data_IF_299253696369
#
_entry.id   IF_299253696369
#
_cell.length_a   1.000
_cell.length_b   1.000
_cell.length_c   1.000
_cell.angle_alpha   90.00
_cell.angle_beta   90.00
_cell.angle_gamma   90.00
#
_symmetry.space_group_name_H-M   'P 1'
#
loop_
_entity.id
_entity.type
_entity.pdbx_description
1 polymer ?
#
# COMPACT_ATOMS: atom_id res chain seq x y z
N UNK A 1 -13.23 -8.65 0.42
CA UNK A 1 -12.30 -8.60 -0.02
C UNK A 1 -12.33 -8.05 -1.25
N UNK A 2 -11.84 -7.05 -1.55
CA UNK A 2 -10.86 -5.70 -2.83
C UNK A 2 -9.59 -6.21 -3.22
N UNK A 3 -9.89 -7.08 -4.54
CA UNK A 3 -8.59 -7.39 -5.33
C UNK A 3 -8.12 -8.73 -4.45
N UNK A 4 -9.17 -9.95 -4.57
CA UNK A 4 -8.67 -10.88 -3.85
C UNK A 4 -8.22 -12.32 -4.86
N UNK A 5 -7.40 -11.90 -6.00
CA UNK A 5 -7.07 -13.04 -6.67
C UNK A 5 -5.89 -12.18 -6.95
N UNK A 6 -4.85 -11.13 -5.89
CA UNK A 6 -3.85 -10.71 -5.81
C UNK A 6 -2.97 -11.32 -4.85
N UNK A 7 -1.71 -11.02 -4.41
CA UNK A 7 -0.91 -11.41 -3.72
C UNK A 7 -1.59 -10.97 -1.89
N UNK A 8 -2.43 -9.93 -1.75
CA UNK A 8 -2.80 -9.87 -0.33
C UNK A 8 -4.08 -10.41 -0.52
N UNK A 9 -4.92 -10.25 -1.56
CA UNK A 9 -5.92 -11.02 -0.99
C UNK A 9 -6.28 -12.62 -1.08
N UNK A 10 -4.97 -13.32 -2.01
CA UNK A 10 -5.32 -15.00 -1.65
C UNK A 10 -4.38 -15.02 0.08
N UNK A 11 -3.33 -14.54 0.55
CA UNK A 11 -3.25 -14.46 1.79
C UNK A 11 -3.81 -13.80 3.05
N UNK A 12 -5.19 -13.00 2.22
CA UNK A 12 -6.82 -12.79 3.37
C UNK A 12 -7.29 -13.74 3.60
N UNK A 13 -7.33 -14.43 1.63
CA UNK A 13 -8.44 -15.67 2.56
C UNK A 13 -7.91 -16.87 2.82
N UNK A 14 -6.75 -17.05 2.83
CA UNK A 14 -5.78 -18.65 3.32
C UNK A 14 -5.70 -18.26 5.00
N UNK A 15 -5.63 -16.89 5.37
CA UNK A 15 -5.79 -16.46 6.73
C UNK A 15 -7.65 -16.71 7.52
N UNK A 16 -8.50 -16.44 6.60
CA UNK A 16 -9.40 -16.91 6.41
C UNK A 16 -10.39 -18.36 6.95
N UNK A 17 -9.48 -19.37 5.25
CA UNK A 17 -9.67 -20.71 5.76
C UNK A 17 -8.90 -21.13 6.80
N UNK A 18 -7.70 -20.94 6.80
CA UNK A 18 -6.88 -21.42 8.73
C UNK A 18 -8.40 -20.98 10.06
N UNK A 19 -8.81 -19.65 9.77
CA UNK A 19 -9.68 -19.45 11.20
C UNK A 19 -11.26 -19.15 10.42
N UNK A 20 -11.72 -20.12 10.49
CA UNK A 20 -13.01 -20.03 9.69
C UNK A 20 -14.45 -19.81 10.83
N UNK A 21 -14.04 -20.15 12.41
CA UNK A 21 -15.17 -19.51 12.99
C UNK A 21 -14.60 -18.08 13.45
N UNK A 22 -13.87 -17.88 12.62
CA UNK A 22 -13.37 -16.33 12.88
C UNK A 22 -13.76 -15.17 11.74
N UNK A 23 -13.26 -15.61 10.70
CA UNK A 23 -13.64 -15.12 9.69
C UNK A 23 -14.52 -15.66 8.58
N UNK A 24 -15.50 -14.73 7.67
CA UNK A 24 -16.16 -15.80 6.32
C UNK A 24 -15.94 -14.11 5.70
N UNK A 25 -15.70 -15.05 4.32
CA UNK A 25 -15.52 -13.99 3.08
C UNK A 25 -16.68 -14.01 2.40
N UNK A 26 -17.56 -12.57 2.50
CA UNK A 26 -18.55 -12.47 1.88
C UNK A 26 -18.94 -12.03 0.68
N UNK A 27 -17.91 -11.28 0.37
CA UNK A 27 -17.99 -10.03 -0.86
C UNK A 27 -16.39 -10.06 -1.49
N UNK A 28 -16.56 -11.04 -2.48
CA UNK A 28 -15.09 -10.70 -3.52
C UNK A 28 -15.21 -9.65 -4.56
N UNK A 29 -14.14 -9.09 -4.92
CA UNK A 29 -13.83 -8.58 -6.28
C UNK A 29 -12.64 -9.04 -6.86
N UNK A 30 -11.99 -9.10 -8.24
CA UNK A 30 -10.89 -9.52 -8.84
C UNK A 30 -11.16 -8.46 -9.89
N UNK A 31 -9.91 -8.17 -10.95
CA UNK A 31 -9.30 -7.67 -11.93
C UNK A 31 -9.46 -8.33 -13.04
N UNK A 32 -9.01 -9.21 -13.06
CA UNK A 32 -9.09 -9.86 -14.61
C UNK A 32 -9.39 -11.68 -14.28
N UNK A 33 -8.87 -12.10 -13.33
CA UNK A 33 -8.28 -13.32 -13.22
C UNK A 33 -9.69 -13.91 -12.91
N UNK A 34 -10.40 -14.56 -13.64
CA UNK A 34 -12.12 -15.90 -13.26
C UNK A 34 -11.70 -16.31 -12.98
N UNK A 35 -10.80 -17.73 -13.12
CA UNK A 35 -10.26 -18.87 -12.94
C UNK A 35 -9.98 -19.13 -11.38
N UNK A 36 -8.95 -18.24 -11.02
CA UNK A 36 -8.88 -17.89 -9.65
C UNK A 36 -9.99 -17.73 -8.66
N UNK A 37 -10.84 -16.66 -9.35
CA UNK A 37 -11.78 -15.86 -8.36
C UNK A 37 -13.08 -17.42 -8.47
N UNK A 38 -13.11 -17.64 -9.42
CA UNK A 38 -14.00 -19.11 -9.38
C UNK A 38 -13.77 -20.03 -8.25
N UNK A 39 -12.25 -20.18 -8.54
CA UNK A 39 -12.15 -21.55 -7.34
C UNK A 39 -12.25 -20.78 -5.61
N UNK A 40 -11.79 -19.30 -5.65
CA UNK A 40 -12.25 -18.47 -4.48
C UNK A 40 -13.72 -18.39 -3.89
N UNK A 41 -14.62 -18.32 -5.11
CA UNK A 41 -15.94 -18.93 -4.96
C UNK A 41 -16.94 -20.46 -4.09
N UNK A 42 -15.71 -21.30 -4.82
CA UNK A 42 -15.90 -22.70 -4.51
C UNK A 42 -15.74 -22.91 -2.92
N UNK A 43 -14.50 -22.40 -2.76
CA UNK A 43 -13.78 -22.55 -1.59
C UNK A 43 -14.78 -21.35 -0.30
N UNK A 44 -14.93 -20.33 -0.49
CA UNK A 44 -15.53 -19.35 0.27
C UNK A 44 -16.90 -19.28 0.12
N UNK A 45 -17.88 -19.67 -0.64
CA UNK A 45 -19.05 -19.06 -0.70
C UNK A 45 -19.68 -17.92 -0.44
N UNK A 46 -18.95 -16.93 -1.12
CA UNK A 46 -19.41 -15.64 -1.18
C UNK A 46 -20.37 -15.46 -1.85
N UNK A 47 -21.21 -14.06 -0.58
CA UNK A 47 -22.74 -13.91 -0.68
C UNK A 47 -22.65 -12.80 -2.53
N UNK A 48 -21.73 -11.93 -3.01
CA UNK A 48 -21.13 -11.58 -4.40
C UNK A 48 -19.89 -11.27 -4.84
N UNK A 49 -19.75 -11.45 -5.85
CA UNK A 49 -18.62 -11.03 -6.78
C UNK A 49 -18.61 -9.59 -7.43
N UNK A 50 -17.33 -9.46 -7.93
CA UNK A 50 -16.85 -8.74 -9.24
C UNK A 50 -16.13 -8.62 -9.66
N UNK A 51 -16.01 -8.85 -10.86
CA UNK A 51 -14.66 -8.47 -11.93
C UNK A 51 -14.88 -6.80 -12.60
N UNK A 52 -13.63 -6.66 -12.59
CA UNK A 52 -13.29 -5.16 -13.03
C UNK A 52 -13.17 -5.17 -14.61
N UNK A 53 -12.94 -6.08 -15.22
CA UNK A 53 -13.00 -6.43 -16.54
C UNK A 53 -14.35 -6.69 -17.13
N UNK A 54 -15.15 -5.87 -17.75
CA UNK A 54 -16.96 -6.11 -18.05
C UNK A 54 -16.63 -7.01 -19.12
N UNK A 55 -15.95 -7.13 -20.38
CA UNK A 55 -16.20 -8.21 -21.06
C UNK A 55 -16.05 -9.65 -20.64
N UNK A 56 -15.39 -9.90 -19.35
CA UNK A 56 -15.15 -11.06 -18.44
C UNK A 56 -16.61 -11.54 -17.56
N UNK A 57 -17.45 -10.78 -17.84
CA UNK A 57 -18.95 -11.27 -16.79
C UNK A 57 -19.34 -12.47 -17.09
N UNK A 58 -19.69 -12.53 -18.54
CA UNK A 58 -20.42 -13.82 -18.98
C UNK A 58 -20.06 -15.26 -18.96
N UNK A 59 -18.31 -14.86 -19.00
CA UNK A 59 -17.50 -16.31 -19.18
C UNK A 59 -17.60 -16.22 -17.31
N UNK A 60 -17.21 -15.17 -16.49
CA UNK A 60 -17.37 -15.60 -14.97
C UNK A 60 -18.48 -16.54 -14.82
N UNK A 61 -19.99 -16.04 -14.94
CA UNK A 61 -21.04 -16.24 -14.75
C UNK A 61 -21.15 -18.09 -14.98
N UNK A 62 -20.65 -18.39 -16.48
CA UNK A 62 -20.74 -19.64 -16.93
C UNK A 62 -19.76 -20.45 -16.02
N UNK A 63 -18.61 -19.78 -15.59
CA UNK A 63 -17.69 -20.52 -14.94
C UNK A 63 -18.14 -20.81 -13.14
N UNK A 64 -18.98 -20.00 -12.53
CA UNK A 64 -19.61 -20.09 -11.75
C UNK A 64 -20.94 -21.51 -11.54
N UNK A 65 -21.83 -20.69 -12.86
CA UNK A 65 -22.84 -21.78 -13.21
C UNK A 65 -22.46 -23.28 -13.03
N UNK A 66 -21.23 -23.57 -13.59
CA UNK A 66 -20.55 -24.97 -13.48
C UNK A 66 -20.36 -25.15 -12.29
N UNK A 67 -20.42 -24.78 -11.01
CA UNK A 67 -20.00 -25.28 -9.61
C UNK A 67 -21.02 -25.96 -9.29
N UNK A 68 -20.78 -26.59 -8.69
CA UNK A 68 -22.32 -27.13 -7.57
C UNK A 68 -22.56 -26.41 -6.49
N UNK A 69 -22.87 -25.73 -5.68
CA UNK A 69 -23.07 -24.77 -5.30
C UNK A 69 -24.76 -24.60 -4.61
N UNK A 70 -24.70 -24.44 -3.03
CA UNK A 70 -25.59 -24.62 -3.03
C UNK A 70 -26.46 -23.00 -3.23
N UNK A 71 -25.74 -21.88 -2.95
CA UNK A 71 -26.48 -20.56 -3.10
C UNK A 71 -25.10 -20.18 -4.09
N UNK A 72 -25.63 -19.91 -5.49
CA UNK A 72 -24.39 -18.93 -6.97
C UNK A 72 -24.93 -17.34 -6.06
N UNK A 73 -23.50 -16.96 -6.20
CA UNK A 73 -23.57 -15.58 -5.70
C UNK A 73 -23.68 -14.54 -6.62
N UNK A 74 -24.11 -13.43 -6.27
CA UNK A 74 -24.48 -12.06 -7.10
C UNK A 74 -23.35 -11.75 -7.64
N UNK A 75 -23.27 -12.18 -9.57
CA UNK A 75 -22.18 -11.53 -10.22
C UNK A 75 -21.99 -9.98 -10.51
N UNK A 76 -21.26 -9.28 -10.45
CA UNK A 76 -20.92 -7.92 -11.16
C UNK A 76 -20.03 -7.54 -11.58
N UNK A 77 -19.97 -6.52 -12.42
CA UNK A 77 -18.63 -6.15 -13.10
C UNK A 77 -18.66 -4.53 -12.79
N UNK A 78 -17.27 -4.54 -13.82
CA UNK A 78 -17.23 -3.04 -13.86
C UNK A 78 -16.65 -2.26 -12.27
N UNK A 79 -16.54 -0.84 -12.54
CA UNK A 79 -16.00 -0.31 -10.87
C UNK A 79 -17.31 0.16 -10.07
N UNK A 80 -18.73 -0.43 -10.69
CA UNK A 80 -19.87 -0.06 -9.95
C UNK A 80 -19.85 -1.63 -9.42
N UNK A 81 -19.83 -2.34 -9.99
CA UNK A 81 -19.53 -3.82 -9.23
C UNK A 81 -18.74 -3.62 -8.08
N UNK A 82 -17.47 -3.32 -7.71
CA UNK A 82 -16.32 -3.53 -7.42
C UNK A 82 -16.57 -2.46 -6.46
N UNK A 83 -17.73 -1.39 -6.10
CA UNK A 83 -18.27 -0.23 -5.29
C UNK A 83 -19.29 -0.84 -4.25
N UNK A 84 -20.18 -2.06 -5.32
CA UNK A 84 -20.91 -2.43 -4.59
C UNK A 84 -20.34 -3.77 -3.86
N UNK A 85 -19.84 -4.30 -3.85
CA UNK A 85 -18.69 -5.27 -3.15
C UNK A 85 -17.92 -4.49 -1.71
N UNK A 86 -17.20 -3.53 -2.12
CA UNK A 86 -17.03 -2.88 -1.47
C UNK A 86 -17.88 -2.29 -0.23
N UNK A 87 -18.74 -2.61 -0.74
CA UNK A 87 -20.46 -1.36 0.92
C UNK A 87 -21.17 -2.36 0.89
N UNK A 88 -20.70 -3.72 0.84
CA UNK A 88 -21.63 -4.81 0.72
C UNK A 88 -22.16 -4.58 2.49
N UNK A 89 -23.48 -5.05 2.42
CA UNK A 89 -24.38 -4.61 3.68
C UNK A 89 -23.74 -5.74 4.71
N UNK A 90 -23.47 -6.84 4.58
CA UNK A 90 -23.08 -8.14 5.65
C UNK A 90 -21.26 -7.97 5.82
N UNK A 91 -20.38 -7.45 4.99
CA UNK A 91 -19.61 -6.91 5.37
C UNK A 91 -19.08 -5.88 6.44
N UNK A 92 -18.65 -6.65 7.66
CA UNK A 92 -17.99 -5.39 8.64
C UNK A 92 -16.91 -5.03 7.89
N UNK A 93 -15.74 -5.49 7.59
CA UNK A 93 -14.55 -5.30 7.15
C UNK A 93 -13.95 -5.42 6.03
N UNK A 94 -13.40 -4.29 5.13
CA UNK A 94 -13.23 -4.47 4.11
C UNK A 94 -11.59 -4.85 3.92
N UNK A 95 -10.78 -5.51 3.53
CA UNK A 95 -9.24 -5.75 2.86
C UNK A 95 -9.03 -4.70 2.09
N UNK A 96 -8.33 -3.90 1.48
CA UNK A 96 -7.91 -3.32 0.12
C UNK A 96 -6.73 -4.03 -0.27
N UNK A 97 -6.34 -4.89 -1.28
CA UNK A 97 -5.71 -5.10 -1.70
C UNK A 97 -5.86 -4.78 -3.46
N UNK A 98 -6.42 -4.06 -3.78
CA UNK A 98 -6.04 -3.20 -5.23
C UNK A 98 -5.17 -2.56 -5.20
N UNK A 99 -4.05 -2.08 -6.52
CA UNK A 99 -3.13 -1.63 -6.20
C UNK A 99 -3.06 -0.59 -6.75
N UNK A 100 -2.40 0.89 -5.90
CA UNK A 100 -2.39 2.12 -6.53
C UNK A 100 -3.82 2.79 -6.76
N UNK A 101 -3.90 4.01 -7.26
CA UNK A 101 -4.76 5.18 -7.26
C UNK A 101 -6.31 4.00 -7.19
N UNK A 102 -6.40 3.50 -8.15
CA UNK A 102 -7.65 2.51 -8.41
C UNK A 102 -8.70 1.93 -7.72
N UNK A 103 -8.34 1.46 -6.38
CA UNK A 103 -8.54 1.20 -4.73
C UNK A 103 -8.94 2.38 -4.10
N UNK A 104 -8.71 3.68 -4.60
CA UNK A 104 -9.17 4.83 -3.63
C UNK A 104 -10.72 4.96 -4.10
N UNK A 105 -11.71 5.26 -4.60
CA UNK A 105 -13.21 5.06 -5.06
C UNK A 105 -13.71 3.86 -4.45
N UNK A 106 -13.30 2.55 -4.50
CA UNK A 106 -14.29 1.28 -3.70
C UNK A 106 -13.38 1.39 -2.25
N UNK A 107 -12.71 2.02 -1.84
CA UNK A 107 -12.23 2.55 0.11
C UNK A 107 -12.68 3.30 -0.05
N UNK A 108 -13.05 4.46 -0.65
CA UNK A 108 -13.70 5.58 -0.27
C UNK A 108 -15.92 4.94 0.09
N UNK A 109 -15.98 4.45 -1.29
CA UNK A 109 -17.45 3.65 -0.74
C UNK A 109 -17.42 2.54 0.68
N UNK A 110 -16.77 2.05 0.62
CA UNK A 110 -16.41 1.27 1.77
C UNK A 110 -16.40 1.93 3.37
N UNK A 111 -15.81 3.11 3.37
CA UNK A 111 -15.86 4.20 4.30
C UNK A 111 -17.30 4.57 4.58
N UNK A 112 -17.87 5.32 3.52
CA UNK A 112 -19.41 6.08 3.33
C UNK A 112 -20.20 5.01 3.76
N UNK A 113 -20.27 3.24 3.65
CA UNK A 113 -21.32 2.44 4.17
C UNK A 113 -20.46 1.73 5.84
N UNK A 114 -19.78 3.12 6.28
CA UNK A 114 -19.40 2.49 7.55
C UNK A 114 -18.64 1.23 7.78
N UNK A 115 -17.76 0.84 6.74
CA UNK A 115 -16.84 -0.27 7.55
C UNK A 115 -15.74 -0.12 7.74
N UNK A 116 -15.26 -0.79 8.39
CA UNK A 116 -13.80 -0.87 8.90
C UNK A 116 -13.10 -1.59 8.14
N UNK A 117 -11.55 -0.63 7.99
CA UNK A 117 -10.67 -0.51 6.79
C UNK A 117 -9.69 -1.31 6.76
N UNK A 118 -8.99 -2.31 6.76
CA UNK A 118 -7.93 -3.10 6.66
C UNK A 118 -7.12 -2.58 5.50
N UNK A 119 -6.46 -1.84 5.81
CA UNK A 119 -5.70 -1.18 4.44
C UNK A 119 -4.28 -1.32 4.41
N UNK A 120 -4.11 -2.22 2.84
CA UNK A 120 -3.17 -2.76 2.71
C UNK A 120 -2.79 -2.02 1.28
N UNK A 121 -3.40 -1.31 0.83
CA UNK A 121 -3.16 -0.14 -0.26
C UNK A 121 -2.67 1.49 0.05
N UNK A 122 -1.63 1.30 0.37
CA UNK A 122 -1.31 2.57 0.75
C UNK A 122 -1.09 3.86 -0.02
N UNK A 123 -1.47 3.57 -1.54
CA UNK A 123 -1.45 4.76 -2.51
C UNK A 123 -2.76 5.47 -1.75
N UNK A 124 -3.61 4.88 -1.94
CA UNK A 124 -5.08 5.19 -1.25
C UNK A 124 -4.64 7.10 -0.09
N UNK A 125 -4.51 6.34 0.70
CA UNK A 125 -4.06 7.06 1.94
C UNK A 125 -3.06 7.91 1.31
N UNK A 126 -1.56 7.55 0.79
CA UNK A 126 -0.97 9.11 0.11
C UNK A 126 -1.81 9.59 -0.73
N UNK A 127 -2.77 9.41 -1.98
CA UNK A 127 -3.18 9.78 -2.69
C UNK A 127 -4.09 11.23 -2.36
N UNK A 128 -4.67 10.39 -1.33
CA UNK A 128 -6.34 10.91 -0.65
C UNK A 128 -6.10 11.45 0.75
N UNK A 129 -5.56 11.20 1.63
CA UNK A 129 -5.22 11.63 2.95
C UNK A 129 -6.22 12.46 3.39
N UNK A 130 -6.03 13.55 2.65
CA UNK A 130 -6.48 15.12 3.45
C UNK A 130 -8.43 14.79 2.98
N UNK A 131 -8.66 13.68 2.55
CA UNK A 131 -10.29 13.41 2.05
C UNK A 131 -10.53 12.26 3.21
N UNK A 132 -9.43 10.75 2.79
CA UNK A 132 -9.91 9.82 3.90
C UNK A 132 -9.63 9.92 4.91
N UNK A 133 -8.66 10.34 5.59
CA UNK A 133 -8.95 10.49 7.03
C UNK A 133 -10.33 11.66 8.03
N UNK A 134 -10.82 12.70 6.96
CA UNK A 134 -12.00 13.28 7.79
C UNK A 134 -13.29 12.18 7.04
N UNK A 135 -13.33 11.70 6.13
CA UNK A 135 -14.39 10.48 5.68
C UNK A 135 -14.53 9.52 6.75
N UNK A 136 -13.47 9.33 7.23
CA UNK A 136 -13.05 7.67 8.32
C UNK A 136 -14.37 8.63 9.33
N UNK A 137 -13.53 9.81 9.98
CA UNK A 137 -14.22 9.83 11.32
C UNK A 137 -15.64 10.56 11.00
N UNK A 138 -16.25 10.86 9.98
CA UNK A 138 -17.66 11.51 9.53
C UNK A 138 -18.83 10.08 9.53
N UNK A 139 -17.80 9.00 9.31
CA UNK A 139 -18.71 7.94 9.09
C UNK A 139 -18.60 6.67 10.05
N UNK A 140 -17.47 7.17 11.57
CA UNK A 140 -17.17 5.97 12.10
C UNK A 140 -16.67 5.01 11.57
N UNK A 141 -16.06 5.12 10.66
CA UNK A 141 -15.71 3.58 10.06
C UNK A 141 -13.86 3.60 11.04
N UNK A 142 -13.29 2.69 11.13
CA UNK A 142 -11.94 2.45 11.76
C UNK A 142 -10.92 2.14 10.33
N UNK A 143 -9.81 2.76 10.36
CA UNK A 143 -8.81 2.32 9.72
C UNK A 143 -7.63 1.17 10.25
N UNK A 144 -7.46 0.40 9.89
CA UNK A 144 -6.48 -0.33 10.57
C UNK A 144 -5.08 -1.03 9.81
N UNK A 145 -4.07 -0.41 10.16
CA UNK A 145 -3.17 -0.87 8.98
C UNK A 145 -2.55 -2.25 8.84
N UNK A 146 -2.27 -2.52 7.07
CA UNK A 146 -2.38 -3.95 7.01
C UNK A 146 -0.32 -3.91 6.24
N UNK A 147 -0.17 -2.88 6.10
CA UNK A 147 1.05 -2.77 5.66
C UNK A 147 2.24 -3.14 6.68
N UNK A 148 3.47 -3.37 6.80
CA UNK A 148 4.39 -4.27 7.79
C UNK A 148 4.84 -3.37 8.89
N UNK A 149 5.29 -2.39 8.16
CA UNK A 149 5.76 -1.12 8.85
C UNK A 149 4.69 -0.31 9.71
N UNK A 150 3.59 0.32 9.28
CA UNK A 150 2.43 0.84 9.97
C UNK A 150 1.44 -0.28 10.73
N UNK A 151 1.59 -1.70 10.48
CA UNK A 151 1.05 -2.63 11.56
C UNK A 151 2.28 -2.80 12.53
N UNK A 152 3.88 -2.40 12.27
CA UNK A 152 4.35 -2.82 13.40
C UNK A 152 4.37 -1.25 14.50
N UNK A 153 4.19 -0.14 13.87
CA UNK A 153 4.41 0.68 14.90
C UNK A 153 2.51 0.97 15.07
N UNK A 154 1.81 0.40 14.57
CA UNK A 154 0.30 0.43 15.57
C UNK A 154 0.21 -0.60 16.66
N UNK A 155 0.90 -1.63 16.39
CA UNK A 155 1.27 -2.56 17.25
C UNK A 155 1.88 -1.64 19.08
N UNK A 156 3.19 -1.34 18.27
CA UNK A 156 3.90 -0.70 19.38
C UNK A 156 3.12 0.81 20.35
N UNK A 157 2.08 1.48 19.53
CA UNK A 157 1.21 2.26 20.27
C UNK A 157 0.29 1.86 20.97
N UNK A 158 -0.05 0.18 20.88
CA UNK A 158 -1.01 -0.21 21.75
C UNK A 158 -0.73 -0.18 23.15
N UNK A 159 -1.62 0.47 24.51
CA UNK A 159 -1.21 0.69 25.60
C UNK A 159 -0.71 2.15 25.92
N UNK A 160 -0.76 3.01 24.98
CA UNK A 160 -0.48 4.28 24.58
C UNK A 160 -2.16 4.94 25.62
N UNK A 161 -2.34 6.04 26.46
CA UNK A 161 -3.09 6.66 26.90
C UNK A 161 -3.52 7.09 25.58
N UNK A 162 -4.94 6.75 25.48
CA UNK A 162 -5.69 7.75 24.12
C UNK A 162 -5.63 6.82 22.58
N UNK A 163 -4.55 5.87 22.26
CA UNK A 163 -4.65 5.11 21.71
C UNK A 163 -5.84 3.66 21.51
N UNK A 164 -5.98 3.51 22.52
CA UNK A 164 -6.78 2.11 22.72
C UNK A 164 -7.85 1.96 21.45
N UNK A 165 -8.49 3.38 20.91
CA UNK A 165 -9.97 2.51 19.83
C UNK A 165 -9.43 3.12 18.43
N UNK A 166 -7.70 3.22 18.02
CA UNK A 166 -7.63 3.05 17.07
C UNK A 166 -8.44 4.33 16.24
N UNK A 167 -8.25 5.23 17.11
CA UNK A 167 -9.18 6.30 16.24
C UNK A 167 -7.58 7.23 15.47
N UNK A 168 -7.48 6.87 14.14
CA UNK A 168 -6.53 7.73 13.52
C UNK A 168 -7.13 9.11 12.78
N UNK A 169 -8.39 9.18 13.33
CA UNK A 169 -9.15 10.64 12.80
C UNK A 169 -8.81 11.84 13.06
N UNK A 170 -7.96 11.64 14.18
CA UNK A 170 -7.95 13.01 15.15
C UNK A 170 -6.52 13.50 14.60
N UNK A 171 -5.59 12.73 13.78
CA UNK A 171 -4.96 13.69 13.08
C UNK A 171 -3.72 14.63 14.51
N UNK A 172 -4.04 14.05 15.56
CA UNK A 172 -2.96 14.30 16.95
C UNK A 172 -1.83 12.86 16.57
N UNK A 173 -0.40 13.45 17.25
CA UNK A 173 0.64 12.58 17.11
C UNK A 173 0.20 12.09 19.00
N UNK A 174 0.08 10.85 18.85
CA UNK A 174 0.23 10.22 20.02
C UNK A 174 0.86 10.36 21.26
N UNK A 175 0.14 10.85 22.25
CA UNK A 175 0.89 10.91 23.79
C UNK A 175 1.91 10.74 24.25
N UNK A 176 3.48 11.08 24.35
CA UNK A 176 4.28 10.44 24.68
C UNK A 176 5.10 9.90 23.14
N UNK A 177 4.61 9.55 22.68
CA UNK A 177 5.26 9.85 21.13
C UNK A 177 6.22 10.71 20.57
N UNK A 178 7.67 10.22 20.49
CA UNK A 178 8.47 11.02 19.91
C UNK A 178 8.67 11.79 18.56
N UNK A 179 9.25 10.09 18.08
CA UNK A 179 9.60 9.67 16.91
C UNK A 179 9.24 8.43 16.14
N UNK A 180 8.96 8.02 15.00
CA UNK A 180 8.62 6.68 14.46
C UNK A 180 9.69 6.67 13.40
N UNK A 181 10.52 4.99 13.79
CA UNK A 181 11.53 5.08 13.00
C UNK A 181 11.21 3.76 11.67
N UNK A 182 10.46 4.22 10.50
CA UNK A 182 10.80 3.55 9.46
C UNK A 182 11.41 2.38 8.73
N UNK A 183 11.73 1.12 9.53
CA UNK A 183 12.76 0.17 9.22
C UNK A 183 12.47 -0.28 7.07
N UNK A 184 13.68 -0.05 6.69
CA UNK A 184 13.71 -0.72 5.21
C UNK A 184 14.90 -1.62 4.98
N UNK A 185 14.43 -2.99 4.00
CA UNK A 185 15.04 -3.58 3.43
C UNK A 185 16.61 -3.02 3.06
N UNK A 186 16.31 -2.13 2.05
CA UNK A 186 17.36 -1.03 1.70
C UNK A 186 17.51 -1.68 0.06
N UNK A 187 16.21 -2.75 -0.07
CA UNK A 187 16.30 -2.48 -1.86
C UNK A 187 17.31 -3.79 -2.47
N UNK A 188 16.90 -3.39 -3.75
CA UNK A 188 17.83 -4.87 -4.25
C UNK A 188 19.36 -4.05 -4.43
N UNK A 189 19.46 -2.84 -4.55
CA UNK A 189 20.79 -2.17 -4.34
C UNK A 189 21.37 -1.38 -3.59
N UNK A 190 20.80 -2.01 -2.04
CA UNK A 190 21.57 -2.07 -0.95
C UNK A 190 23.06 -1.54 -0.95
N UNK A 191 23.51 -2.63 -1.62
CA UNK A 191 25.13 -2.58 -1.38
C UNK A 191 25.90 -2.75 -2.48
N UNK A 192 25.38 -2.02 -3.83
CA UNK A 192 25.64 -1.80 -4.91
C UNK A 192 26.63 -0.38 -4.76
N UNK A 193 27.48 0.33 -5.42
CA UNK A 193 28.23 1.70 -5.57
C UNK A 193 27.34 2.46 -6.07
N UNK A 194 26.93 3.66 -5.85
CA UNK A 194 26.11 4.58 -6.70
C UNK A 194 26.32 4.44 -8.13
N UNK A 195 27.98 4.40 -8.58
CA UNK A 195 28.44 4.21 -10.03
C UNK A 195 27.87 3.23 -10.54
N UNK A 196 27.08 2.00 -10.23
CA UNK A 196 26.83 1.23 -11.02
C UNK A 196 25.68 0.93 -11.39
N UNK A 197 24.39 1.92 -10.56
CA UNK A 197 23.23 2.28 -10.68
C UNK A 197 22.98 2.58 -12.64
N UNK A 198 24.02 3.04 -13.23
CA UNK A 198 23.74 3.55 -14.43
C UNK A 198 23.71 2.28 -15.22
N UNK A 199 24.03 0.91 -15.21
CA UNK A 199 23.78 0.03 -16.01
C UNK A 199 22.77 -1.43 -15.47
N UNK A 200 21.66 -0.67 -14.24
CA UNK A 200 20.88 -1.19 -13.66
C UNK A 200 19.62 -1.76 -14.61
N UNK A 201 19.62 -2.95 -14.81
CA UNK A 201 18.28 -3.57 -15.39
C UNK A 201 17.17 -3.69 -14.97
N UNK A 202 16.27 -3.91 -15.82
CA UNK A 202 14.71 -4.63 -15.05
C UNK A 202 14.97 -6.08 -14.26
N UNK A 203 15.58 -6.60 -14.29
CA UNK A 203 15.93 -7.97 -13.36
C UNK A 203 16.53 -7.66 -12.47
N UNK A 204 17.50 -7.28 -12.49
CA UNK A 204 18.13 -6.19 -11.29
C UNK A 204 17.01 -5.50 -10.29
N UNK A 205 16.46 -4.86 -11.23
CA UNK A 205 15.36 -3.91 -10.11
C UNK A 205 14.30 -4.81 -9.66
N UNK A 206 13.88 -5.92 -10.51
CA UNK A 206 12.95 -7.02 -9.75
C UNK A 206 13.06 -7.73 -9.02
N UNK A 207 14.25 -8.10 -8.31
CA UNK A 207 15.48 -9.02 -7.69
C UNK A 207 14.99 -8.49 -6.13
N UNK A 208 14.23 -8.89 -5.38
CA UNK A 208 13.80 -8.73 -3.69
C UNK A 208 14.41 -9.41 -2.98
N UNK A 209 15.62 -8.74 -2.21
CA UNK A 209 16.62 -10.29 -1.79
C UNK A 209 15.77 -11.00 -0.15
N UNK A 210 14.91 -10.03 0.37
CA UNK A 210 14.10 -10.85 1.69
C UNK A 210 12.61 -10.95 1.10
N UNK A 211 11.99 -10.25 0.28
CA UNK A 211 10.20 -10.60 -0.20
C UNK A 211 9.81 -11.11 -1.57
N UNK A 212 9.18 -11.86 -1.71
CA UNK A 212 8.45 -11.97 -2.84
C UNK A 212 7.24 -11.05 -3.24
N UNK A 213 7.26 -10.27 -4.38
CA UNK A 213 6.40 -8.96 -4.17
C UNK A 213 6.34 -9.02 -5.62
N UNK A 214 5.35 -8.14 -5.86
CA UNK A 214 5.29 -7.53 -7.36
C UNK A 214 6.21 -6.18 -7.67
N UNK A 215 6.11 -6.45 -9.31
CA UNK A 215 7.72 -5.86 -10.02
C UNK A 215 7.61 -4.26 -9.21
N UNK A 216 5.79 -3.68 -9.72
CA UNK A 216 6.11 -2.14 -9.32
C UNK A 216 7.08 -1.96 -8.12
N UNK A 217 5.91 -2.89 -6.54
CA UNK A 217 6.55 -2.47 -5.27
C UNK A 217 7.85 -2.56 -5.32
N UNK A 218 8.64 -4.06 -5.92
CA UNK A 218 9.72 -4.01 -5.80
C UNK A 218 10.90 -3.05 -6.71
N UNK A 219 10.29 -2.25 -7.36
CA UNK A 219 11.10 -1.39 -7.64
C UNK A 219 10.89 0.01 -6.88
N UNK A 220 9.70 0.20 -6.12
CA UNK A 220 10.25 1.35 -5.20
C UNK A 220 10.75 0.86 -4.06
N UNK A 221 10.85 -0.88 -3.61
CA UNK A 221 12.25 -0.86 -3.21
C UNK A 221 13.30 -0.57 -3.40
N UNK A 222 13.80 -0.72 -4.22
CA UNK A 222 15.01 -0.67 -5.00
C UNK A 222 15.28 0.61 -5.31
N UNK A 223 14.42 1.68 -5.53
CA UNK A 223 14.55 3.18 -5.17
C UNK A 223 14.17 3.78 -4.46
N UNK A 224 13.86 3.07 -3.13
CA UNK A 224 13.45 3.46 -1.97
C UNK A 224 12.10 4.22 -2.06
N UNK A 225 11.70 4.81 -2.85
CA UNK A 225 10.36 5.68 -3.05
C UNK A 225 8.91 4.51 -2.05
N UNK A 226 9.24 3.23 -2.02
CA UNK A 226 8.40 2.60 -1.11
C UNK A 226 8.55 3.22 0.54
N UNK A 227 9.79 3.40 0.48
CA UNK A 227 9.62 4.07 1.78
C UNK A 227 9.49 5.36 1.99
N UNK A 228 9.82 6.16 1.29
CA UNK A 228 9.24 7.41 0.81
C UNK A 228 7.62 7.67 0.93
N UNK A 229 6.75 6.75 0.43
CA UNK A 229 5.28 6.36 0.10
C UNK A 229 5.06 6.47 1.63
N UNK A 230 5.22 5.09 2.20
CA UNK A 230 4.95 5.11 3.96
C UNK A 230 5.69 6.43 5.12
N UNK A 231 6.22 7.45 4.35
CA UNK A 231 6.14 8.30 5.34
C UNK A 231 5.55 8.85 5.16
N UNK A 232 4.62 9.43 3.90
CA UNK A 232 3.19 10.21 3.82
C UNK A 232 2.65 9.13 4.58
N UNK A 233 2.61 8.15 4.39
CA UNK A 233 1.43 7.10 4.99
C UNK A 233 1.23 7.26 6.50
N UNK A 234 2.46 7.39 7.01
CA UNK A 234 2.52 7.32 8.36
C UNK A 234 2.28 8.77 8.92
N UNK A 235 2.10 9.37 8.67
CA UNK A 235 1.93 10.89 8.65
C UNK A 235 0.48 10.69 9.09
N UNK A 236 -0.19 10.60 7.80
CA UNK A 236 -1.86 10.18 7.97
C UNK A 236 -2.49 9.47 8.91
N UNK A 237 -1.75 8.18 9.09
CA UNK A 237 -2.50 7.18 10.17
C UNK A 237 -2.17 7.80 11.71
N UNK A 238 -0.49 8.41 11.95
CA UNK A 238 -0.54 8.49 13.11
C UNK A 238 0.13 9.92 13.72
N UNK A 239 -0.71 11.40 12.60
CA UNK A 239 -0.70 12.47 12.75
C UNK A 239 1.09 12.70 13.43
N UNK A 240 1.70 12.46 12.92
CA UNK A 240 3.12 12.61 13.18
C UNK A 240 3.47 13.78 12.03
N UNK A 241 4.14 14.85 12.39
CA UNK A 241 5.01 15.56 11.47
C UNK A 241 6.34 14.73 10.73
N UNK A 242 6.48 15.07 9.51
CA UNK A 242 7.68 14.64 8.17
C UNK A 242 9.11 14.86 9.41
N UNK A 243 9.37 15.69 10.17
CA UNK A 243 10.42 15.88 10.69
C UNK A 243 10.72 14.62 11.73
N UNK A 244 9.55 13.93 12.43
CA UNK A 244 9.84 13.03 13.67
C UNK A 244 9.63 11.80 12.98
N UNK A 245 9.45 11.30 11.41
CA UNK A 245 9.39 9.78 10.94
C UNK A 245 11.20 9.99 10.23
N UNK A 246 11.54 8.75 10.74
CA UNK A 246 12.97 8.81 10.11
C UNK A 246 12.65 7.17 9.52
N UNK A 247 14.00 7.02 8.34
CA UNK A 247 13.81 5.55 8.01
C UNK A 247 15.32 5.26 8.63
N UNK A 248 15.27 3.93 8.52
CA UNK A 248 16.34 3.12 8.43
C UNK A 248 16.53 2.14 8.13
N UNK A 249 17.70 2.07 7.22
CA UNK A 249 18.32 0.66 6.70
C UNK A 249 18.50 -0.75 7.71
N UNK A 250 17.16 -1.77 7.53
CA UNK A 250 17.60 -3.19 8.46
C UNK A 250 17.60 -3.99 7.35
N UNK A 251 18.74 -4.44 7.26
CA UNK A 251 18.56 -5.53 5.91
C UNK A 251 18.00 -6.67 5.96
N UNK A 252 17.95 -7.25 7.41
CA UNK A 252 17.44 -8.97 7.53
C UNK A 252 15.42 -8.76 7.85
N UNK A 253 15.26 -7.41 7.86
CA UNK A 253 13.44 -6.87 7.62
C UNK A 253 13.07 -7.86 8.88
N UNK A 254 13.91 -8.24 10.05
CA UNK A 254 13.04 -8.81 11.21
C UNK A 254 12.37 -7.95 11.96
N UNK A 255 13.13 -6.45 11.85
CA UNK A 255 12.28 -4.88 12.91
C UNK A 255 11.47 -4.56 11.63
N UNK A 256 10.15 -4.83 12.03
CA UNK A 256 9.30 -4.38 11.22
C UNK A 256 9.12 -2.61 11.08
N UNK A 257 9.36 -2.35 12.29
CA UNK A 257 9.41 -0.38 12.60
C UNK A 257 9.26 -0.44 14.12
N UNK A 258 9.89 0.67 14.32
CA UNK A 258 10.05 1.18 16.07
C UNK A 258 9.29 2.29 16.60
N UNK A 259 9.18 2.97 17.27
CA UNK A 259 8.50 4.19 17.87
C UNK A 259 9.51 4.54 18.87
N UNK A 260 9.95 5.71 19.16
CA UNK A 260 11.17 6.51 20.18
C UNK A 260 10.04 6.87 20.81
N UNK A 261 10.21 7.06 22.48
CA UNK A 261 9.15 7.96 23.26
C UNK A 261 10.01 8.80 24.04
N UNK A 262 9.51 10.21 24.43
CA UNK A 262 9.27 11.09 25.17
C UNK A 262 10.37 10.48 26.24
N UNK A 263 10.39 9.40 26.72
CA UNK A 263 11.34 9.03 27.47
C UNK A 263 12.74 7.85 27.37
N UNK A 264 13.35 8.22 26.03
CA UNK A 264 14.17 7.78 25.34
C UNK A 264 13.81 6.36 25.03
N UNK A 265 12.78 5.56 25.29
CA UNK A 265 12.53 4.39 25.28
C UNK A 265 12.40 4.03 23.62
N UNK A 266 13.26 2.61 22.74
CA UNK A 266 12.46 2.48 21.98
C UNK A 266 11.49 1.36 22.26
N UNK A 267 10.34 1.12 21.09
CA UNK A 267 9.42 -0.13 21.00
C UNK A 267 9.52 -0.52 19.37
N UNK A 268 9.68 -1.74 19.68
CA UNK A 268 9.56 -2.64 17.90
C UNK A 268 8.98 -3.43 18.46
N UNK A 269 8.42 -3.69 17.32
CA UNK A 269 7.88 -5.32 16.67
C UNK A 269 8.78 -5.34 15.62
N UNK A 270 8.68 -7.28 16.08
CA UNK A 270 9.69 -8.21 15.29
C UNK A 270 8.96 -9.38 14.78
N UNK A 271 9.38 -9.88 13.95
CA UNK A 271 8.23 -11.11 13.12
C UNK A 271 9.21 -11.40 12.12
N UNK A 272 8.70 -12.68 11.21
CA UNK A 272 9.54 -12.74 10.02
C UNK A 272 9.01 -12.00 8.72
N UNK A 273 9.63 -11.71 7.68
CA UNK A 273 8.63 -10.89 6.57
C UNK A 273 7.97 -11.86 5.91
N UNK A 274 6.38 -11.55 6.63
CA UNK A 274 5.79 -12.18 6.08
C UNK A 274 4.21 -11.46 5.85
N UNK A 275 3.62 -10.90 5.02
CA UNK A 275 2.11 -10.59 5.09
C UNK A 275 1.25 -10.74 5.58
N UNK A 276 1.11 -12.15 5.87
CA UNK A 276 -0.32 -13.00 6.79
C UNK A 276 -0.11 -12.39 8.28
N UNK A 277 0.84 -11.61 9.03
CA UNK A 277 0.52 -11.33 10.24
C UNK A 277 0.17 -9.73 10.43
N UNK A 278 0.80 -8.77 9.78
CA UNK A 278 -0.37 -7.63 9.69
C UNK A 278 -1.48 -7.59 8.87
N UNK A 279 -1.72 -8.37 7.84
CA UNK A 279 -3.23 -8.79 7.48
C UNK A 279 -4.70 -9.19 9.00
N UNK A 280 -3.79 -10.51 9.53
CA UNK A 280 -4.21 -10.68 10.38
C UNK A 280 -4.90 -9.51 11.39
N UNK A 281 -3.68 -8.84 11.87
CA UNK A 281 -3.87 -8.20 12.78
C UNK A 281 -5.06 -7.25 12.91
N UNK A 282 -4.80 -6.74 11.37
CA UNK A 282 -5.44 -5.51 10.78
C UNK A 282 -7.40 -6.24 10.84
N UNK A 283 -7.03 -7.20 10.33
CA UNK A 283 -8.61 -8.48 10.74
C UNK A 283 -9.06 -8.32 11.92
N UNK A 284 -8.10 -9.11 13.05
CA UNK A 284 -8.50 -9.40 13.98
C UNK A 284 -8.67 -8.23 15.06
N UNK A 285 -7.89 -7.12 14.90
CA UNK A 285 -8.01 -6.01 16.19
C UNK A 285 -9.29 -5.99 16.92
N UNK A 286 -9.18 -5.38 18.32
CA UNK A 286 -8.05 -5.49 19.20
C UNK A 286 -7.35 -7.13 19.51
N UNK A 287 -8.10 -8.05 18.89
CA UNK A 287 -7.75 -9.42 19.21
C UNK A 287 -6.37 -9.94 18.72
N UNK A 288 -6.03 -11.11 19.55
CA UNK A 288 -4.42 -11.38 18.71
C UNK A 288 -5.17 -13.09 18.72
N UNK A 289 -4.99 -13.84 17.49
CA UNK A 289 -5.51 -15.02 17.26
C UNK A 289 -4.29 -16.11 17.25
N UNK A 290 -4.73 -17.02 18.00
CA UNK A 290 -3.66 -18.26 17.52
C UNK A 290 -3.21 -18.96 16.35
N UNK A 291 -1.87 -19.22 15.72
CA UNK A 291 -1.26 -18.86 14.43
C UNK A 291 -0.52 -20.19 14.77
N UNK A 292 -0.10 -21.22 13.90
CA UNK A 292 0.70 -22.28 13.77
C UNK A 292 1.89 -21.90 12.85
N UNK A 293 2.08 -20.38 12.50
CA UNK A 293 3.30 -19.88 11.99
C UNK A 293 4.23 -20.22 12.31
N UNK A 294 5.09 -20.27 11.86
CA UNK A 294 6.88 -20.25 12.13
C UNK A 294 7.18 -19.23 13.31
N UNK A 295 7.58 -19.23 14.84
CA UNK A 295 7.75 -18.65 15.34
C UNK A 295 9.14 -17.93 15.33
N UNK A 296 9.26 -16.91 15.51
CA UNK A 296 11.01 -16.01 15.66
C UNK A 296 11.62 -16.64 17.04
N UNK A 297 12.67 -17.03 16.45
CA UNK A 297 13.92 -17.60 17.04
C UNK A 297 15.27 -16.65 17.58
N UNK A 298 15.03 -15.32 18.37
CA UNK A 298 16.26 -14.17 17.77
C UNK A 298 17.40 -14.60 18.30
N UNK A 299 18.01 -16.33 18.61
CA UNK A 299 19.31 -17.20 19.07
C UNK A 299 19.35 -17.85 17.94
N UNK A 300 18.37 -18.04 17.01
CA UNK A 300 19.16 -18.21 15.72
C UNK A 300 19.44 -17.15 14.36
N UNK A 301 18.86 -16.11 14.80
CA UNK A 301 19.02 -15.19 14.26
C UNK A 301 20.20 -14.14 14.91
N UNK A 302 20.90 -14.50 15.78
CA UNK A 302 21.97 -14.05 16.55
C UNK A 302 22.58 -12.11 16.17
N UNK A 303 22.31 -11.59 14.89
CA UNK A 303 22.34 -10.28 15.27
C UNK A 303 21.33 -9.59 13.96
N UNK A 304 20.95 -8.29 14.30
CA UNK A 304 20.61 -7.83 13.56
C UNK A 304 21.22 -6.23 13.28
N UNK A 305 21.35 -5.43 12.38
CA UNK A 305 22.14 -4.70 11.64
C UNK A 305 21.24 -3.19 11.08
N UNK A 306 21.67 -2.32 11.73
CA UNK A 306 20.71 -0.81 11.31
C UNK A 306 22.10 -0.10 10.14
N UNK A 307 21.69 0.45 9.36
CA UNK A 307 22.28 2.15 8.28
C UNK A 307 21.63 2.73 8.14
N UNK A 308 22.31 4.38 8.60
CA UNK A 308 21.11 5.24 7.56
C UNK A 308 21.14 5.00 6.14
N UNK A 309 20.06 5.76 5.84
CA UNK A 309 20.07 5.52 4.24
C UNK A 309 21.13 6.51 3.10
N UNK A 310 21.14 6.35 2.38
CA UNK A 310 22.24 7.48 1.61
C UNK A 310 20.84 7.97 0.67
N UNK A 311 20.93 9.53 0.97
CA UNK A 311 20.02 10.50 0.20
C UNK A 311 20.70 10.56 -1.07
N UNK A 312 21.71 10.70 -1.42
CA UNK A 312 22.90 10.47 -2.65
C UNK A 312 22.13 9.81 -3.57
N UNK A 313 21.92 8.19 -3.04
CA UNK A 313 21.92 7.12 -3.68
C UNK A 313 20.01 6.87 -3.55
N UNK A 314 19.83 7.58 -2.71
CA UNK A 314 17.96 7.47 -3.44
C UNK A 314 17.46 8.41 -3.16
N UNK A 315 17.33 9.72 -4.43
CA UNK A 315 16.86 10.80 -4.48
C UNK A 315 15.16 10.72 -4.40
N UNK A 316 14.47 9.26 -4.29
CA UNK A 316 12.98 9.17 -3.98
C UNK A 316 12.44 9.42 -2.83
N UNK A 317 13.86 9.04 -2.22
CA UNK A 317 13.12 9.70 -0.57
C UNK A 317 12.67 11.05 -0.24
N UNK A 318 13.61 11.51 -0.82
CA UNK A 318 13.90 13.26 -0.62
C UNK A 318 12.60 13.91 -1.32
N UNK A 319 12.22 13.17 -2.43
CA UNK A 319 10.50 13.93 -3.46
C UNK A 319 9.59 13.49 -2.83
N UNK A 320 9.60 12.35 -1.95
CA UNK A 320 8.49 11.94 -1.10
C UNK A 320 8.18 13.02 -0.16
N UNK A 321 9.68 12.77 0.83
CA UNK A 321 9.07 13.88 1.64
C UNK A 321 8.69 15.50 1.73
N UNK A 322 9.23 15.70 0.61
CA UNK A 322 8.97 17.53 -0.25
C UNK A 322 7.52 17.29 -0.29
N UNK A 323 7.02 16.18 -1.07
CA UNK A 323 5.70 15.91 -1.80
C UNK A 323 5.10 16.21 -0.73
N UNK A 324 5.10 15.25 0.37
CA UNK A 324 4.39 15.35 1.72
C UNK A 324 4.12 16.59 2.17
N UNK A 325 5.66 17.25 2.97
CA UNK A 325 5.75 18.62 3.22
C UNK A 325 4.72 19.97 2.34
N UNK A 326 4.61 19.41 1.15
CA UNK A 326 4.00 20.46 -0.25
C UNK A 326 2.12 20.14 0.54
N UNK A 327 2.20 18.47 0.59
CA UNK A 327 0.65 18.34 0.95
C UNK A 327 -0.28 18.92 -0.05
N UNK A 328 -1.76 19.02 0.16
CA UNK A 328 -2.78 19.18 -0.68
C UNK A 328 -3.10 17.80 -1.71
N UNK A 329 -2.58 18.56 -3.45
CA UNK A 329 -2.45 17.15 -4.12
C UNK A 329 -1.03 16.88 -4.84
N UNK A 330 0.06 17.09 -4.18
CA UNK A 330 1.29 17.21 -4.41
C UNK A 330 1.45 15.61 -3.85
N UNK A 331 1.28 14.72 -3.10
CA UNK A 331 1.29 13.55 -2.78
C UNK A 331 0.62 12.76 -3.78
N UNK A 332 -0.72 12.99 -4.07
CA UNK A 332 -0.71 12.13 -5.56
C UNK A 332 -0.34 12.39 -6.92
N UNK A 333 0.48 13.37 -7.04
CA UNK A 333 1.25 13.76 -8.29
C UNK A 333 2.57 13.09 -8.28
N UNK A 334 3.06 12.85 -6.94
CA UNK A 334 3.52 12.15 -6.64
C UNK A 334 3.92 10.64 -6.96
N UNK A 335 2.52 10.07 -6.37
CA UNK A 335 2.38 8.56 -6.25
C UNK A 335 2.08 7.84 -8.32
N UNK A 336 1.59 9.20 -9.02
CA UNK A 336 1.19 8.92 -10.11
C UNK A 336 2.28 9.00 -11.09
N UNK A 337 2.99 10.20 -11.08
CA UNK A 337 4.55 10.11 -11.72
C UNK A 337 4.76 8.90 -11.36
N UNK A 338 5.45 8.02 -10.33
CA UNK A 338 6.35 7.18 -9.96
C UNK A 338 5.58 5.85 -10.61
N UNK A 339 4.17 5.84 -10.23
CA UNK A 339 3.42 4.68 -10.82
C UNK A 339 4.10 5.07 -12.33
N UNK A 340 3.59 5.78 -13.23
CA UNK A 340 4.27 5.93 -14.31
C UNK A 340 5.55 5.66 -15.08
N UNK A 341 6.51 6.24 -14.28
CA UNK A 341 8.03 6.23 -14.39
C UNK A 341 8.38 4.86 -14.08
N UNK A 342 7.43 3.90 -13.01
CA UNK A 342 8.16 2.64 -12.77
C UNK A 342 7.24 1.68 -14.27
N UNK A 343 6.30 1.91 -14.36
CA UNK A 343 5.79 1.28 -15.78
C UNK A 343 6.85 1.21 -17.16
N UNK A 344 7.36 2.73 -17.19
CA UNK A 344 8.07 3.00 -18.35
C UNK A 344 9.71 2.24 -18.27
N UNK A 345 10.08 2.03 -17.17
CA UNK A 345 11.20 1.61 -16.92
C UNK A 345 11.06 -0.02 -17.12
N UNK A 346 10.13 -0.48 -16.63
CA UNK A 346 9.57 -1.94 -16.42
C UNK A 346 9.89 -2.54 -18.10
N UNK A 347 9.07 -0.93 -18.71
CA UNK A 347 8.99 -1.77 -20.38
C UNK A 347 10.55 -1.38 -20.88
N UNK A 348 11.28 -0.84 -20.16
CA UNK A 348 12.77 -0.92 -20.59
C UNK A 348 12.69 0.46 -21.76
N UNK A 349 12.08 1.60 -21.30
CA UNK A 349 11.65 2.68 -22.30
C UNK A 349 12.34 4.06 -21.63
N UNK A 350 12.72 3.98 -20.29
CA UNK A 350 13.62 4.66 -19.61
C UNK A 350 14.57 3.79 -18.55
N UNK A 351 15.71 4.32 -18.50
CA UNK A 351 16.97 3.69 -17.17
C UNK A 351 16.27 3.96 -15.69
N UNK A 352 16.97 3.36 -14.95
CA UNK A 352 16.54 3.21 -13.51
C UNK A 352 16.51 4.71 -12.89
N UNK A 353 17.93 5.18 -13.38
CA UNK A 353 18.51 6.73 -12.93
C UNK A 353 17.44 7.55 -13.37
N UNK A 354 16.49 7.66 -14.24
CA UNK A 354 15.83 8.62 -14.85
C UNK A 354 14.58 8.49 -14.08
N UNK A 355 14.08 7.20 -12.98
CA UNK A 355 12.65 7.39 -12.88
C UNK A 355 12.83 8.78 -11.36
N UNK A 356 13.67 8.65 -10.30
CA UNK A 356 13.55 10.25 -10.32
C UNK A 356 13.04 11.36 -10.48
N UNK A 357 13.87 11.36 -11.88
CA UNK A 357 13.91 12.92 -12.58
C UNK A 357 12.29 13.30 -13.69
N UNK A 358 12.21 12.00 -14.36
CA UNK A 358 10.75 11.94 -14.54
C UNK A 358 9.79 12.41 -12.89
N UNK A 359 9.63 12.03 -12.18
CA UNK A 359 8.79 12.20 -10.84
C UNK A 359 9.05 13.87 -10.20
N UNK A 360 10.20 13.98 -10.66
CA UNK A 360 11.09 15.54 -10.29
C UNK A 360 10.05 16.79 -10.96
N UNK A 361 10.53 16.11 -12.29
CA UNK A 361 9.63 17.48 -12.81
C UNK A 361 8.21 17.55 -13.09
N UNK A 362 7.08 15.92 -13.30
CA UNK A 362 6.37 16.34 -12.53
C UNK A 362 5.62 16.91 -11.42
N UNK A 363 6.57 16.67 -10.09
CA UNK A 363 5.77 17.68 -9.27
C UNK A 363 6.51 19.22 -9.16
N UNK A 364 7.47 19.62 -9.56
CA UNK A 364 7.56 20.78 -9.87
C UNK A 364 6.85 21.89 -10.80
N UNK A 365 6.30 20.76 -12.10
CA UNK A 365 5.29 21.54 -13.09
C UNK A 365 3.95 21.92 -12.33
N UNK A 366 3.60 21.35 -11.10
CA UNK A 366 2.48 21.20 -10.52
C UNK A 366 2.29 22.29 -9.32
N UNK A 367 3.36 22.71 -8.91
CA UNK A 367 3.73 23.77 -7.89
C UNK A 367 2.78 24.64 -8.16
N UNK A 368 2.78 25.01 -9.53
CA UNK A 368 1.99 26.68 -9.48
C UNK A 368 0.42 26.05 -9.82
N UNK A 369 -0.08 24.81 -9.73
CA UNK A 369 -1.44 24.19 -9.46
C UNK A 369 -1.25 23.36 -8.57
N UNK A 370 -0.84 23.56 -7.63
CA UNK A 370 -1.43 23.54 -5.71
C UNK A 370 -2.51 23.58 -5.40
N UNK A 371 -3.24 22.26 -5.38
CA UNK A 371 -4.92 22.76 -4.34
C UNK A 371 -4.25 22.03 -3.16
N UNK A 372 -4.53 23.08 -2.10
CA UNK A 372 -4.26 22.40 0.08
C UNK A 372 -5.53 21.95 0.08
N UNK A 373 -6.36 21.80 -0.83
CA UNK A 373 -7.92 21.78 0.03
C UNK A 373 -8.54 20.76 -0.52
N UNK A 374 -8.11 19.77 -1.53
CA UNK A 374 -8.82 19.02 -2.29
C UNK A 374 -9.66 18.37 -2.12
N UNK A 375 -11.02 18.10 -3.25
CA UNK A 375 -11.79 17.57 -3.02
C UNK A 375 -11.60 15.83 -3.99
N UNK A 376 -12.18 14.64 -4.12
CA UNK A 376 -11.99 13.48 -5.09
C UNK A 376 -12.05 13.92 -6.21
N UNK A 377 -12.74 14.73 -6.86
CA UNK A 377 -11.87 15.17 -8.06
C UNK A 377 -11.37 15.46 -8.89
N UNK A 378 -10.71 16.34 -7.72
CA UNK A 378 -9.44 16.77 -7.53
C UNK A 378 -8.21 16.33 -8.09
N UNK A 379 -8.28 15.05 -6.68
CA UNK A 379 -7.14 13.94 -6.73
C UNK A 379 -7.25 13.05 -8.02
N UNK A 380 -8.23 12.92 -8.61
CA UNK A 380 -8.55 11.86 -9.39
C UNK A 380 -7.99 12.61 -10.96
N UNK A 381 -8.36 13.72 -10.82
CA UNK A 381 -7.50 15.19 -11.91
C UNK A 381 -6.22 14.86 -11.94
N UNK A 382 -5.44 15.29 -10.84
CA UNK A 382 -4.21 14.80 -10.85
C UNK A 382 -3.25 14.15 -10.97
N UNK A 383 -3.87 13.06 -10.57
CA UNK A 383 -3.48 11.51 -11.24
C UNK A 383 -3.84 11.28 -12.58
N UNK A 384 -4.59 11.64 -12.91
CA UNK A 384 -4.60 11.22 -14.76
C UNK A 384 -3.27 12.28 -14.96
N UNK A 385 -3.47 13.61 -14.67
CA UNK A 385 -2.68 14.26 -15.48
C UNK A 385 -0.89 14.48 -15.12
N UNK A 386 -0.96 13.91 -14.17
CA UNK A 386 0.59 12.87 -13.67
C UNK A 386 1.18 12.18 -14.43
N UNK A 387 0.39 11.18 -14.87
CA UNK A 387 0.72 9.87 -15.72
C UNK A 387 0.98 10.83 -17.17
N UNK A 388 -0.06 11.72 -17.57
CA UNK A 388 -0.17 12.28 -19.13
C UNK A 388 1.29 12.73 -19.38
N UNK A 389 1.11 13.46 -18.29
CA UNK A 389 2.58 14.23 -17.94
C UNK A 389 4.10 13.44 -18.26
N UNK A 390 4.41 12.84 -17.50
CA UNK A 390 5.53 11.58 -17.53
C UNK A 390 5.70 11.47 -18.98
N UNK A 391 4.54 10.60 -19.18
CA UNK A 391 4.10 9.76 -20.64
C UNK A 391 5.03 10.74 -21.89
N UNK A 392 4.45 12.21 -21.51
CA UNK A 392 4.64 12.90 -22.68
C UNK A 392 6.36 13.67 -22.61
N UNK A 393 6.46 13.63 -21.54
CA UNK A 393 7.87 14.19 -21.30
C UNK A 393 8.92 13.12 -21.88
N UNK A 394 8.70 11.96 -21.66
CA UNK A 394 9.52 10.61 -21.85
C UNK A 394 9.41 10.84 -23.55
N UNK A 395 8.64 10.78 -24.36
CA UNK A 395 8.17 11.25 -25.25
C UNK A 395 9.13 12.33 -26.29
N UNK A 396 8.98 13.65 -25.36
CA UNK A 396 9.72 14.53 -25.91
C UNK A 396 11.35 14.47 -26.35
N UNK A 397 11.92 13.53 -25.12
CA UNK A 397 13.76 13.23 -24.77
C UNK A 397 13.75 11.97 -25.74
N UNK A 398 12.81 11.40 -26.62
CA UNK A 398 13.72 10.25 -27.65
C UNK A 398 13.31 11.12 -28.93
N UNK A 399 12.56 12.19 -28.83
CA UNK A 399 12.69 13.10 -30.06
C UNK A 399 14.06 13.63 -30.40
N UNK A 400 14.37 13.79 -29.67
CA UNK A 400 15.76 15.27 -29.26
C UNK A 400 17.18 13.85 -29.70
N UNK A 401 16.94 12.69 -29.64
CA UNK A 401 18.10 11.79 -29.47
C UNK A 401 17.57 11.09 -30.67
N UNK A 402 16.67 11.16 -31.32
CA UNK A 402 16.61 10.45 -33.09
C UNK A 402 16.82 12.03 -34.01
N UNK A 403 17.35 12.65 -33.46
CA UNK A 403 18.11 13.58 -34.53
C UNK A 403 19.07 13.80 -34.49
N UNK A 404 19.87 13.59 -33.91
CA UNK A 404 21.42 13.47 -33.32
C UNK A 404 21.93 12.16 -33.58
#
# INVERSE_FOLDING_TARGET
MLGSTGSIGTQTLEIASEQPDKFKAVALSAGRNINLLTEQVKTHEPEVVAIEDENLIEDLKDHINNLDLDNAPLVLSGKEGINAVAAWDKADTVVTGIVGCAGLIPTMSAIKAGKNIALANKETLIAAGPIVIPALKRNKSRLLPADSEHSAIFQCLQGLPNYENADFSTGEMPKGLKAIHLTASGGAFRDWAVEDLKHVTVEDATSHPNWDMGKKITVDSATLMNKGLEVIEAHYLFGTSYENIEIVIHPQSIIHSMIEMEDSSVLAQLGWPDMKLPILYAMSWPERFKTNWKRLNLSEIGKLTFKEPDEFKYPCMGLAYAAGKSSGTMPAVLNAANEMAVEQFLKEKISFQEIPTFISKACESHMENLNLSPELEDILEVDNWARLFVEQEIKKGKKYVSIG
#
